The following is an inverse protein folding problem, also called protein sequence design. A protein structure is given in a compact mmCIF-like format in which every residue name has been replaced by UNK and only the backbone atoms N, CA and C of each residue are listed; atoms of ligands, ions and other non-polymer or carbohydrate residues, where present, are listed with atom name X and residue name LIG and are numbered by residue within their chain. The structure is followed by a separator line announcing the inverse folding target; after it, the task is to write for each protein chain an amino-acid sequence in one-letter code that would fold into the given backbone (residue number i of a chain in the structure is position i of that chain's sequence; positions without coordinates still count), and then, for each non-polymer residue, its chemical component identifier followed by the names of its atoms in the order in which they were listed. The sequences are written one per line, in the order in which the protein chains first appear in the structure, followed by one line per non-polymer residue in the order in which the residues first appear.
data_IF_931678684901
#
_entry.id   IF_931678684901
#
_cell.length_a   1.000
_cell.length_b   1.000
_cell.length_c   1.000
_cell.angle_alpha   90.00
_cell.angle_beta   90.00
_cell.angle_gamma   90.00
#
_symmetry.space_group_name_H-M   'P 1'
#
loop_
_entity.id
_entity.type
_entity.pdbx_description
1 polymer ?
#
# COMPACT_ATOMS: atom_id res chain seq x y z
N UNK A 1 28.33 -30.88 10.36
CA UNK A 1 29.12 -31.72 9.23
C UNK A 1 27.69 -31.32 8.26
N UNK A 2 26.99 -30.41 7.15
CA UNK A 2 26.38 -31.19 6.49
C UNK A 2 25.91 -32.16 5.49
N UNK A 3 25.49 -33.12 4.97
CA UNK A 3 25.58 -33.85 4.31
C UNK A 3 25.36 -33.31 2.85
N UNK A 4 26.27 -32.79 2.45
CA UNK A 4 25.72 -32.29 0.60
C UNK A 4 25.91 -33.54 -0.39
N UNK A 5 24.82 -33.66 -0.94
CA UNK A 5 24.01 -35.06 -1.42
C UNK A 5 25.24 -35.18 -3.01
N UNK A 6 25.91 -35.75 -3.38
CA UNK A 6 26.17 -36.27 -4.78
C UNK A 6 25.16 -36.30 -5.48
N UNK A 7 25.33 -35.42 -6.85
CA UNK A 7 24.14 -35.49 -7.92
C UNK A 7 24.20 -36.53 -8.49
N UNK A 8 23.25 -37.71 -8.45
CA UNK A 8 22.93 -38.79 -9.00
C UNK A 8 22.04 -38.58 -10.24
N UNK A 9 21.10 -37.61 -10.59
CA UNK A 9 20.75 -37.27 -11.77
C UNK A 9 20.45 -35.97 -11.72
N UNK A 10 20.25 -35.17 -13.28
CA UNK A 10 20.10 -34.09 -13.85
C UNK A 10 18.96 -33.71 -12.92
N UNK A 11 17.96 -34.18 -12.47
CA UNK A 11 16.56 -33.58 -11.87
C UNK A 11 16.59 -32.83 -10.29
N UNK A 12 18.33 -33.73 -9.99
CA UNK A 12 18.45 -33.13 -8.99
C UNK A 12 19.00 -31.93 -8.41
N UNK A 13 18.72 -30.42 -8.04
CA UNK A 13 19.25 -29.76 -8.10
C UNK A 13 19.92 -29.56 -6.48
N UNK A 14 20.78 -28.48 -6.71
CA UNK A 14 21.52 -28.39 -5.28
C UNK A 14 21.01 -27.55 -4.45
N UNK A 15 20.47 -27.47 -3.19
CA UNK A 15 19.95 -26.56 -2.23
C UNK A 15 21.19 -25.34 -2.39
N UNK A 16 20.45 -23.83 -1.91
CA UNK A 16 21.13 -22.85 -1.38
C UNK A 16 22.37 -23.05 -0.48
N UNK A 17 21.78 -23.97 0.47
CA UNK A 17 22.89 -24.04 1.21
C UNK A 17 24.22 -25.09 0.94
N UNK A 18 23.30 -25.91 0.36
CA UNK A 18 24.16 -27.01 -0.64
C UNK A 18 25.40 -25.91 -0.91
N UNK A 19 25.00 -25.13 -2.61
CA UNK A 19 25.77 -24.53 -2.86
C UNK A 19 27.18 -23.25 -2.80
N UNK A 20 26.27 -22.81 -1.08
CA UNK A 20 27.44 -22.26 -0.27
C UNK A 20 28.14 -22.87 0.59
N UNK A 21 28.28 -24.14 0.98
CA UNK A 21 28.95 -24.79 1.55
C UNK A 21 29.81 -25.79 0.56
N UNK A 22 29.24 -25.77 -0.88
CA UNK A 22 30.66 -26.10 -1.69
C UNK A 22 31.33 -24.84 -2.15
N UNK A 23 30.77 -24.06 -2.18
CA UNK A 23 32.12 -22.72 -2.58
C UNK A 23 32.76 -22.72 -1.29
N UNK A 24 32.23 -22.55 -0.14
CA UNK A 24 33.47 -22.19 1.23
C UNK A 24 34.53 -23.35 0.65
N UNK A 25 34.43 -24.79 0.61
CA UNK A 25 34.92 -25.60 0.28
C UNK A 25 36.13 -25.33 -0.86
N UNK A 26 35.00 -24.93 -1.78
CA UNK A 26 35.98 -24.56 -3.13
C UNK A 26 37.40 -23.57 -3.02
N UNK A 27 36.52 -22.62 -2.27
CA UNK A 27 37.36 -21.05 -1.67
C UNK A 27 38.43 -21.71 -0.63
N UNK A 28 38.42 -22.50 0.09
CA UNK A 28 39.56 -22.81 1.10
C UNK A 28 40.69 -23.90 0.01
N UNK A 29 40.14 -24.20 -0.72
CA UNK A 29 41.04 -25.41 -1.88
C UNK A 29 41.98 -25.23 -2.21
N UNK A 30 43.71 -25.34 -2.00
CA UNK A 30 44.77 -24.58 -2.74
C UNK A 30 44.48 -24.84 -3.99
N UNK A 31 44.99 -24.14 -4.76
CA UNK A 31 45.39 -24.09 -6.06
C UNK A 31 45.63 -25.60 -7.06
N UNK A 32 44.91 -26.17 -7.70
CA UNK A 32 45.17 -27.72 -8.02
C UNK A 32 44.13 -28.69 -7.27
N UNK A 33 43.95 -27.95 -6.04
CA UNK A 33 42.86 -29.20 -5.57
C UNK A 33 41.30 -28.59 -5.52
N UNK A 34 41.01 -27.58 -6.42
CA UNK A 34 39.66 -27.02 -6.88
C UNK A 34 38.98 -28.14 -7.37
N UNK A 35 39.74 -28.49 -8.32
CA UNK A 35 38.86 -29.67 -9.53
C UNK A 35 38.33 -31.09 -8.64
N UNK A 36 39.65 -31.59 -7.56
CA UNK A 36 38.96 -32.58 -6.63
C UNK A 36 38.11 -32.25 -5.87
N UNK A 37 37.73 -31.33 -5.32
CA UNK A 37 36.19 -30.38 -4.76
C UNK A 37 35.05 -31.24 -5.94
N UNK A 38 35.38 -30.18 -7.26
CA UNK A 38 34.30 -30.30 -8.14
C UNK A 38 33.90 -31.71 -8.78
N UNK A 39 34.79 -32.74 -8.25
CA UNK A 39 35.25 -34.14 -8.93
C UNK A 39 33.90 -34.66 -7.24
N UNK A 40 34.01 -34.83 -6.65
CA UNK A 40 33.37 -34.95 -5.32
C UNK A 40 31.97 -34.96 -5.64
N UNK A 41 31.94 -33.56 -5.73
CA UNK A 41 30.31 -33.31 -6.37
C UNK A 41 29.40 -33.04 -7.33
N UNK A 42 30.79 -33.52 -8.30
CA UNK A 42 29.59 -33.53 -9.56
C UNK A 42 29.16 -32.35 -9.87
N UNK A 43 30.09 -31.23 -9.82
CA UNK A 43 29.99 -30.28 -9.89
C UNK A 43 30.97 -29.56 -11.19
N UNK A 44 30.35 -28.64 -11.97
CA UNK A 44 31.40 -28.05 -13.29
C UNK A 44 32.25 -26.79 -12.18
N UNK A 45 32.89 -26.47 -12.75
CA UNK A 45 33.87 -24.97 -12.52
C UNK A 45 33.53 -23.92 -12.56
N UNK A 46 32.59 -24.07 -14.40
CA UNK A 46 31.67 -22.48 -14.41
C UNK A 46 30.41 -22.57 -13.00
N UNK A 47 29.98 -23.35 -12.69
CA UNK A 47 28.40 -23.32 -11.93
C UNK A 47 29.05 -22.97 -10.48
N UNK A 48 30.36 -22.96 -9.83
CA UNK A 48 30.78 -22.71 -9.18
C UNK A 48 30.94 -21.09 -8.79
N UNK A 49 31.88 -20.60 -9.89
CA UNK A 49 32.35 -19.66 -10.42
C UNK A 49 30.78 -18.56 -10.48
N UNK A 50 29.84 -19.15 -10.85
CA UNK A 50 28.65 -19.02 -11.16
C UNK A 50 28.04 -18.58 -10.06
N UNK A 51 27.98 -19.04 -9.06
CA UNK A 51 27.69 -19.40 -7.45
C UNK A 51 28.43 -18.44 -6.75
N UNK A 52 29.59 -17.79 -7.07
CA UNK A 52 30.34 -16.78 -6.26
C UNK A 52 29.41 -15.70 -7.03
N UNK A 53 29.83 -15.39 -8.06
CA UNK A 53 29.04 -14.38 -8.46
C UNK A 53 27.48 -13.71 -7.83
N UNK A 54 26.74 -15.13 -7.87
CA UNK A 54 25.34 -14.63 -7.24
C UNK A 54 25.41 -14.55 -5.65
N UNK A 55 26.54 -15.05 -5.02
CA UNK A 55 26.69 -14.60 -3.79
C UNK A 55 27.24 -13.48 -3.08
N UNK A 56 28.02 -12.91 -3.93
CA UNK A 56 28.71 -11.39 -3.99
C UNK A 56 27.47 -10.31 -4.55
N UNK A 57 26.47 -11.16 -5.25
CA UNK A 57 25.58 -9.98 -5.58
C UNK A 57 24.00 -9.81 -4.40
N UNK A 58 24.29 -11.24 -3.76
CA UNK A 58 22.55 -11.11 -2.51
C UNK A 58 21.90 -12.00 -3.15
N UNK A 59 22.18 -12.61 -4.14
CA UNK A 59 21.22 -13.85 -4.71
C UNK A 59 21.44 -14.89 -4.37
N UNK A 60 22.36 -15.16 -3.73
CA UNK A 60 22.88 -16.70 -3.15
C UNK A 60 22.70 -16.26 -1.52
N UNK A 61 21.93 -16.73 -0.77
CA UNK A 61 21.63 -16.21 0.82
C UNK A 61 21.35 -17.77 1.40
N UNK A 62 21.86 -18.07 2.65
CA UNK A 62 21.72 -18.89 3.17
C UNK A 62 20.20 -18.88 3.53
N UNK A 63 19.15 -20.08 2.84
CA UNK A 63 17.84 -20.63 3.10
C UNK A 63 17.41 -21.68 4.19
N UNK A 64 16.93 -20.52 5.12
CA UNK A 64 16.46 -21.70 6.51
C UNK A 64 15.29 -23.02 5.72
N UNK A 65 15.42 -22.88 4.28
CA UNK A 65 14.37 -24.36 4.29
C UNK A 65 14.32 -24.43 2.87
N UNK A 66 13.80 -25.15 2.06
CA UNK A 66 13.99 -25.53 0.52
C UNK A 66 12.93 -24.47 0.43
N UNK A 67 13.03 -23.27 -0.22
CA UNK A 67 12.31 -22.63 -0.79
C UNK A 67 13.24 -23.09 -2.38
N UNK A 68 12.22 -24.28 -2.91
CA UNK A 68 11.93 -24.06 -4.24
C UNK A 68 10.47 -22.54 -4.62
N UNK A 69 11.75 -21.68 -4.67
CA UNK A 69 10.84 -20.09 -5.26
C UNK A 69 9.32 -20.67 -5.46
N UNK A 70 8.32 -20.00 -4.80
CA UNK A 70 6.65 -20.32 -5.11
C UNK A 70 6.04 -19.82 -6.58
N UNK A 71 6.69 -20.69 -7.44
CA UNK A 71 5.65 -20.76 -8.94
C UNK A 71 4.50 -20.95 -8.67
N UNK A 72 4.11 -19.83 -8.75
CA UNK A 72 2.23 -19.43 -8.57
C UNK A 72 2.22 -20.33 -9.92
N UNK A 73 1.03 -20.98 -9.17
CA UNK A 73 -0.35 -22.11 -9.70
C UNK A 73 -0.96 -21.26 -10.75
N UNK A 74 -1.82 -22.28 -11.43
CA UNK A 74 -2.12 -21.66 -12.26
C UNK A 74 -3.48 -20.67 -12.10
N UNK A 75 -4.07 -21.42 -10.88
CA UNK A 75 -5.53 -20.93 -10.40
C UNK A 75 -4.87 -19.61 -9.12
N UNK A 76 -3.65 -19.52 -8.60
CA UNK A 76 -2.68 -18.61 -8.08
C UNK A 76 -2.45 -17.27 -9.32
N UNK A 77 -2.19 -17.88 -10.13
CA UNK A 77 -2.39 -16.54 -11.89
C UNK A 77 -3.69 -15.94 -11.72
N UNK A 78 -5.03 -16.87 -11.96
CA UNK A 78 -6.03 -16.59 -12.17
C UNK A 78 -6.55 -15.38 -11.41
N UNK A 79 -6.26 -15.82 -9.68
CA UNK A 79 -6.93 -14.95 -8.74
C UNK A 79 -6.10 -13.93 -8.96
N UNK A 80 -4.66 -13.67 -8.78
CA UNK A 80 -3.74 -12.74 -8.84
C UNK A 80 -4.27 -11.66 -10.05
N UNK A 81 -4.88 -12.02 -11.17
CA UNK A 81 -4.95 -11.27 -12.65
C UNK A 81 -6.29 -10.63 -11.62
N UNK A 82 -7.10 -11.19 -11.13
CA UNK A 82 -8.55 -10.92 -10.73
C UNK A 82 -8.63 -10.02 -10.06
N UNK A 83 -7.92 -10.38 -8.37
CA UNK A 83 -7.42 -8.91 -7.59
C UNK A 83 -6.60 -7.51 -8.32
N UNK A 84 -5.91 -8.13 -9.44
CA UNK A 84 -5.51 -6.35 -10.09
C UNK A 84 -6.91 -6.12 -10.66
N UNK A 85 -7.78 -6.29 -11.20
CA UNK A 85 -8.89 -5.81 -12.05
C UNK A 85 -9.61 -4.80 -11.00
N UNK A 86 -9.88 -5.89 -9.83
CA UNK A 86 -10.56 -5.80 -8.40
C UNK A 86 -9.79 -4.44 -8.38
N UNK A 87 -8.50 -4.40 -7.85
CA UNK A 87 -8.00 -2.82 -7.53
C UNK A 87 -7.83 -1.82 -7.83
N UNK A 88 -7.79 -2.13 -9.79
CA UNK A 88 -8.08 -0.55 -10.34
C UNK A 88 -9.48 -0.55 -10.68
N UNK A 89 -10.73 -1.12 -10.31
CA UNK A 89 -11.68 -0.60 -10.27
C UNK A 89 -12.20 0.01 -9.14
N UNK A 90 -11.60 -0.56 -7.94
CA UNK A 90 -11.95 0.37 -6.24
C UNK A 90 -11.21 1.41 -6.48
N UNK A 91 -9.82 1.47 -7.26
CA UNK A 91 -9.21 3.21 -7.43
C UNK A 91 -9.71 3.71 -8.18
N UNK A 92 -10.31 3.37 -9.12
CA UNK A 92 -10.94 4.48 -9.96
C UNK A 92 -12.46 4.74 -9.56
N UNK A 93 -13.48 4.00 -8.19
CA UNK A 93 -14.64 4.71 -7.71
C UNK A 93 -14.28 5.25 -6.85
N UNK A 94 -12.76 5.41 -5.61
CA UNK A 94 -12.36 6.28 -5.23
C UNK A 94 -11.64 7.33 -5.94
N UNK A 95 -11.49 7.41 -6.64
CA UNK A 95 -11.54 8.70 -7.70
C UNK A 95 -12.52 9.78 -8.11
N UNK A 96 -13.37 8.94 -8.29
CA UNK A 96 -14.49 9.38 -8.25
C UNK A 96 -14.95 9.86 -7.14
N UNK A 97 -15.14 9.09 -6.33
CA UNK A 97 -15.52 9.74 -4.54
C UNK A 97 -15.07 10.84 -4.05
N UNK A 98 -13.69 11.03 -4.23
CA UNK A 98 -13.11 12.30 -3.99
C UNK A 98 -13.41 13.50 -5.08
N UNK A 99 -13.63 13.47 -6.20
CA UNK A 99 -14.04 14.75 -7.13
C UNK A 99 -15.85 15.02 -6.54
N UNK A 100 -16.34 13.93 -6.20
CA UNK A 100 -17.82 14.00 -4.95
C UNK A 100 -17.57 14.85 -4.43
N UNK A 101 -16.81 14.97 -3.48
CA UNK A 101 -16.65 15.47 -2.53
C UNK A 101 -15.46 16.86 -2.35
N UNK A 102 -14.69 17.47 -3.64
CA UNK A 102 -14.26 18.22 -3.51
C UNK A 102 -15.30 19.55 -4.51
N UNK A 103 -16.70 19.01 -5.56
CA UNK A 103 -17.49 19.59 -6.05
C UNK A 103 -18.02 20.15 -4.86
N UNK A 104 -18.24 19.19 -3.73
CA UNK A 104 -19.41 19.60 -2.40
C UNK A 104 -18.62 20.38 -1.64
N UNK A 105 -17.65 20.21 -1.73
CA UNK A 105 -16.77 21.58 -0.76
C UNK A 105 -16.55 22.43 -1.56
N UNK A 106 -16.71 22.57 -2.93
CA UNK A 106 -16.83 24.20 -3.69
C UNK A 106 -18.01 24.73 -3.29
N UNK A 107 -18.89 23.45 -3.43
CA UNK A 107 -20.39 23.85 -3.39
C UNK A 107 -21.26 24.87 -1.93
N UNK A 108 -20.12 24.40 -1.16
CA UNK A 108 -20.36 24.53 0.51
C UNK A 108 -20.04 26.06 0.21
N UNK A 109 -18.74 26.16 -0.24
CA UNK A 109 -17.79 27.29 0.17
C UNK A 109 -18.67 28.23 -0.19
N UNK A 110 -19.36 28.37 -2.20
CA UNK A 110 -19.96 29.21 -2.58
C UNK A 110 -21.31 29.84 -1.95
N UNK A 111 -22.24 28.88 -0.95
CA UNK A 111 -23.27 29.08 -0.33
C UNK A 111 -22.93 29.88 1.04
N UNK A 112 -21.12 29.49 2.05
CA UNK A 112 -21.32 30.02 3.17
C UNK A 112 -20.80 31.26 2.50
N UNK A 113 -20.32 31.98 1.22
CA UNK A 113 -19.70 33.66 0.63
C UNK A 113 -20.98 34.29 0.27
N UNK A 114 -22.39 32.98 -0.17
CA UNK A 114 -23.55 34.03 -0.34
C UNK A 114 -23.96 34.73 0.66
N UNK A 115 -24.57 33.64 1.84
CA UNK A 115 -24.68 33.63 3.13
C UNK A 115 -24.22 34.89 3.18
N UNK A 116 -22.60 35.08 3.85
CA UNK A 116 -21.93 36.11 4.03
C UNK A 116 -22.15 37.54 3.47
N UNK A 117 -22.70 37.47 2.12
CA UNK A 117 -22.95 38.74 1.64
C UNK A 117 -24.43 39.23 1.57
N UNK A 118 -25.23 38.41 1.84
CA UNK A 118 -26.76 38.27 2.39
C UNK A 118 -27.24 39.19 3.49
N UNK A 119 -26.04 38.82 4.60
CA UNK A 119 -25.73 39.13 5.72
C UNK A 119 -25.77 40.72 6.06
N UNK A 120 -24.70 40.88 4.97
CA UNK A 120 -24.48 42.70 4.72
C UNK A 120 -25.30 43.66 3.94
N UNK A 121 -26.38 43.12 3.86
CA UNK A 121 -27.70 43.80 2.84
C UNK A 121 -28.89 43.51 3.99
N UNK A 122 -28.64 43.58 4.94
CA UNK A 122 -30.13 43.59 6.18
C UNK A 122 -30.01 45.33 6.52
N UNK A 123 -30.35 46.16 6.02
CA UNK A 123 -30.47 47.11 6.68
C UNK A 123 -30.92 47.13 7.94
N UNK A 124 -30.42 47.84 9.09
CA UNK A 124 -30.98 47.51 10.55
C UNK A 124 -32.34 47.90 10.36
N UNK A 125 -33.28 47.95 10.44
CA UNK A 125 -34.96 48.51 10.31
C UNK A 125 -34.60 49.42 11.39
N UNK A 126 -34.98 50.55 11.01
CA UNK A 126 -34.66 51.70 12.14
C UNK A 126 -35.73 51.53 13.03
N UNK A 127 -34.48 51.30 14.52
CA UNK A 127 -35.52 51.27 15.42
C UNK A 127 -37.33 52.00 15.92
N UNK A 128 -37.68 50.96 16.14
CA UNK A 128 -39.08 51.17 15.99
C UNK A 128 -39.64 52.97 16.62
N UNK A 129 -39.79 53.78 15.41
CA UNK A 129 -40.30 55.11 15.96
C UNK A 129 -41.57 55.01 17.06
N UNK A 130 -41.00 55.04 17.93
CA UNK A 130 -42.04 54.59 19.39
C UNK A 130 -43.40 55.55 18.70
N UNK A 131 -44.12 54.86 18.55
CA UNK A 131 -45.70 55.31 18.46
C UNK A 131 -46.15 55.87 19.15
N UNK A 132 -46.12 57.58 18.72
CA UNK A 132 -46.12 59.01 19.68
C UNK A 132 -47.56 58.88 20.66
N UNK A 133 -47.14 59.05 21.82
CA UNK A 133 -48.40 58.85 22.77
C UNK A 133 -49.55 59.55 22.86
N UNK A 134 -49.61 60.45 21.70
CA UNK A 134 -50.93 60.79 21.31
C UNK A 134 -51.98 59.23 20.37
N UNK A 135 -51.30 58.92 19.78
CA UNK A 135 -51.98 57.69 19.15
C UNK A 135 -52.33 56.15 20.18
N UNK A 136 -51.77 56.30 21.36
CA UNK A 136 -51.81 55.03 22.28
C UNK A 136 -53.49 55.21 22.86
N UNK A 137 -54.41 54.85 21.89
CA UNK A 137 -55.75 54.84 22.42
C UNK A 137 -55.54 53.78 23.69
N UNK A 138 -55.55 54.37 24.93
CA UNK A 138 -56.09 53.37 26.06
C UNK A 138 -57.51 52.69 26.28
N UNK A 139 -57.22 51.29 25.94
CA UNK A 139 -58.42 50.56 26.32
C UNK A 139 -58.74 50.91 27.57
N UNK A 140 -59.92 50.64 27.79
CA UNK A 140 -60.96 50.99 28.88
C UNK A 140 -61.10 50.38 29.48
N UNK A 141 -60.54 50.06 31.56
CA UNK A 141 -60.44 48.77 32.00
C UNK A 141 -61.61 48.66 32.49
N UNK A 142 -62.17 47.90 32.44
CA UNK A 142 -63.75 47.42 33.09
C UNK A 142 -63.95 47.75 34.26
N UNK A 143 -64.64 48.23 34.88
CA UNK A 143 -65.22 48.08 36.12
C UNK A 143 -64.77 49.11 37.84
N UNK A 144 -65.70 49.22 37.77
CA UNK A 144 -66.68 48.89 39.51
C UNK A 144 -67.69 50.00 40.12
N UNK A 145 -69.00 49.86 40.13
CA UNK A 145 -69.24 50.38 41.88
C UNK A 145 -70.90 50.49 41.48
N UNK A 146 -71.78 50.15 41.66
CA UNK A 146 -72.79 49.97 42.64
C UNK A 146 -74.06 50.05 41.61
#
# INVERSE_FOLDING_TARGET
MMVVHRRSSNRDSFTANERLAILAEYEAAAPGQKQVVCRRYDVNQTSVLRWRKDQRAGLLEPSEGKHRGHVMNKRERADYVRALRENETLKAKLAQSESAVEVLGKASELLASMAKSSRIRIPETPDQTEIPVAFRTTKPQDGLGK
#
